data_IF_442971472536
#
_entry.id   IF_442971472536
#
_cell.length_a   1.000
_cell.length_b   1.000
_cell.length_c   1.000
_cell.angle_alpha   90.00
_cell.angle_beta   90.00
_cell.angle_gamma   90.00
#
_symmetry.space_group_name_H-M   'P 1'
#
loop_
_entity.id
_entity.type
_entity.pdbx_description
1 polymer ?
#
# COMPACT_ATOMS: atom_id res chain seq x y z
N UNK A 1 -50.44 -10.14 -24.50
CA UNK A 1 -51.41 -9.06 -24.30
C UNK A 1 -51.94 -9.55 -23.24
N UNK A 2 -52.63 -9.38 -22.12
CA UNK A 2 -53.53 -9.78 -21.02
C UNK A 2 -53.22 -9.13 -19.67
N UNK A 3 -53.96 -7.73 -19.90
CA UNK A 3 -53.92 -7.27 -17.95
C UNK A 3 -54.76 -7.85 -17.66
N UNK A 4 -55.05 -7.62 -15.76
CA UNK A 4 -55.74 -6.97 -15.40
C UNK A 4 -55.59 -6.83 -13.63
N UNK A 5 -55.22 -6.09 -13.08
CA UNK A 5 -55.72 -5.34 -11.97
C UNK A 5 -56.11 -5.64 -10.72
N UNK A 6 -56.72 -5.20 -9.95
CA UNK A 6 -56.03 -5.36 -8.33
C UNK A 6 -57.04 -5.76 -7.36
N UNK A 7 -56.36 -5.37 -5.82
CA UNK A 7 -57.66 -5.70 -4.69
C UNK A 7 -56.79 -4.70 -3.48
N UNK A 8 -57.48 -3.71 -3.13
CA UNK A 8 -57.73 -3.15 -1.53
C UNK A 8 -57.82 -4.09 -0.64
N UNK A 9 -57.90 -3.86 0.60
CA UNK A 9 -58.41 -2.43 1.43
C UNK A 9 -57.73 -2.05 2.42
N UNK A 10 -58.34 -0.67 2.56
CA UNK A 10 -58.46 -0.11 3.93
C UNK A 10 -58.33 -0.22 5.10
N UNK A 11 -57.78 0.85 6.19
CA UNK A 11 -57.71 0.78 7.18
C UNK A 11 -56.93 1.76 8.36
N UNK A 12 -57.86 2.64 9.16
CA UNK A 12 -57.46 3.65 9.87
C UNK A 12 -57.40 3.63 10.94
N UNK A 13 -56.20 4.34 11.58
CA UNK A 13 -56.12 4.51 13.58
C UNK A 13 -55.04 5.42 13.85
N UNK A 14 -55.46 6.85 14.27
CA UNK A 14 -55.66 7.27 15.40
C UNK A 14 -54.76 7.35 16.70
N UNK A 15 -54.72 8.22 17.19
CA UNK A 15 -53.77 8.98 17.75
C UNK A 15 -53.31 8.56 19.12
N UNK A 16 -52.29 8.72 19.54
CA UNK A 16 -51.89 9.68 20.92
C UNK A 16 -50.78 9.56 21.83
N UNK A 17 -50.07 10.55 22.29
CA UNK A 17 -49.12 10.29 23.17
C UNK A 17 -47.56 10.74 23.35
N UNK A 18 -47.05 11.97 23.42
CA UNK A 18 -46.62 11.80 24.67
C UNK A 18 -44.46 11.86 24.36
N UNK A 19 -44.30 13.07 23.18
CA UNK A 19 -42.42 13.65 22.63
C UNK A 19 -42.95 15.08 23.66
N UNK A 20 -42.52 15.30 24.81
CA UNK A 20 -41.70 16.33 24.86
C UNK A 20 -41.07 16.36 26.42
N UNK A 21 -39.76 16.41 27.04
CA UNK A 21 -38.90 16.83 27.75
C UNK A 21 -38.07 15.89 28.06
N UNK A 22 -36.60 16.36 27.69
CA UNK A 22 -35.38 16.60 28.28
C UNK A 22 -34.65 17.31 27.42
N UNK A 23 -34.32 18.49 27.69
CA UNK A 23 -32.99 18.91 27.56
C UNK A 23 -32.37 18.97 28.93
N UNK A 24 -31.41 18.76 29.46
CA UNK A 24 -30.14 19.54 29.41
C UNK A 24 -28.93 19.31 29.37
N UNK A 25 -27.76 20.09 28.16
CA UNK A 25 -27.28 20.87 28.31
C UNK A 25 -25.79 19.98 28.71
N UNK A 26 -24.95 19.91 27.69
CA UNK A 26 -23.22 20.70 28.23
C UNK A 26 -22.25 19.68 27.39
N UNK A 27 -21.97 20.42 26.30
CA UNK A 27 -20.50 20.08 25.43
C UNK A 27 -19.28 19.73 26.35
N UNK A 28 -19.13 18.54 26.83
CA UNK A 28 -17.84 18.14 27.29
C UNK A 28 -16.58 18.44 26.10
N UNK A 29 -16.02 19.24 27.00
CA UNK A 29 -14.67 19.27 25.77
C UNK A 29 -14.08 18.41 25.84
N UNK A 30 -13.90 17.53 24.64
CA UNK A 30 -12.95 16.63 24.23
C UNK A 30 -12.16 17.24 23.17
N UNK A 31 -10.84 17.95 23.84
CA UNK A 31 -9.94 18.02 23.02
C UNK A 31 -9.46 16.57 22.67
N UNK A 32 -9.86 16.60 21.02
CA UNK A 32 -9.56 15.45 20.33
C UNK A 32 -8.29 15.90 19.56
N UNK A 33 -7.08 15.92 20.49
CA UNK A 33 -6.08 15.83 20.05
C UNK A 33 -6.07 14.87 19.36
N UNK A 34 -6.02 15.33 17.89
CA UNK A 34 -5.93 14.40 16.86
C UNK A 34 -4.99 13.54 16.86
N UNK A 35 -5.26 12.63 17.22
CA UNK A 35 -4.26 11.35 17.46
C UNK A 35 -3.63 11.12 16.04
N UNK A 36 -1.92 11.34 15.77
CA UNK A 36 -1.68 11.36 14.98
C UNK A 36 -1.64 9.86 13.90
N UNK A 37 -2.81 9.72 13.32
CA UNK A 37 -2.93 8.74 12.41
C UNK A 37 -1.69 8.75 11.70
N UNK A 38 -0.94 7.65 12.06
CA UNK A 38 0.35 7.07 11.81
C UNK A 38 0.07 7.55 9.94
N UNK A 39 0.47 8.01 9.29
CA UNK A 39 0.60 8.45 7.91
C UNK A 39 1.59 7.04 6.87
N UNK A 40 0.70 5.63 7.05
CA UNK A 40 1.71 5.26 6.58
C UNK A 40 2.48 5.35 5.17
N UNK A 41 3.49 5.65 5.10
CA UNK A 41 4.32 5.86 4.22
C UNK A 41 3.58 6.04 2.43
N UNK A 42 3.33 7.13 2.05
CA UNK A 42 3.46 7.55 0.47
C UNK A 42 4.81 7.22 -0.35
N UNK A 43 4.40 5.60 -0.47
CA UNK A 43 6.16 5.47 -1.11
C UNK A 43 6.77 4.12 -1.70
N UNK A 44 7.73 4.11 -2.77
CA UNK A 44 7.79 2.59 -2.73
C UNK A 44 8.76 2.16 -1.77
N UNK A 45 8.46 1.21 -1.17
CA UNK A 45 9.58 -0.24 -0.35
C UNK A 45 10.47 -1.00 -1.45
N UNK A 46 11.19 -1.10 -1.79
CA UNK A 46 12.09 -2.41 -2.19
C UNK A 46 12.99 -2.98 -1.66
N UNK A 47 12.58 -4.59 -1.11
CA UNK A 47 12.91 -5.68 -0.36
C UNK A 47 13.90 -6.59 -1.05
N UNK A 48 15.34 -6.66 -1.19
CA UNK A 48 15.52 -7.90 -1.67
C UNK A 48 15.41 -9.27 -0.48
N UNK A 49 15.18 -10.32 -1.10
CA UNK A 49 14.85 -11.49 -0.21
C UNK A 49 16.46 -12.32 -0.75
N UNK A 50 16.93 -12.64 0.72
CA UNK A 50 17.80 -13.55 0.61
C UNK A 50 17.99 -14.93 -0.05
N UNK A 51 18.49 -14.75 -0.70
CA UNK A 51 18.80 -15.78 -2.23
C UNK A 51 17.81 -15.79 -3.27
N UNK A 52 16.65 -14.73 -3.32
CA UNK A 52 15.79 -14.42 -4.40
C UNK A 52 15.62 -13.30 -4.78
N UNK A 53 14.15 -12.55 -5.44
CA UNK A 53 14.33 -11.48 -6.12
C UNK A 53 14.28 -10.35 -5.12
N UNK A 54 14.19 -8.93 -5.78
CA UNK A 54 13.69 -7.67 -4.85
C UNK A 54 12.20 -7.66 -5.09
N UNK A 55 11.67 -7.49 -3.98
CA UNK A 55 10.04 -7.57 -3.87
C UNK A 55 10.13 -5.63 -3.53
N UNK A 56 9.50 -5.37 -4.96
CA UNK A 56 8.91 -4.00 -5.12
C UNK A 56 7.70 -4.02 -4.68
N UNK A 57 6.98 -2.98 -3.91
CA UNK A 57 5.82 -2.95 -2.82
C UNK A 57 5.73 -1.31 -3.46
N UNK A 58 4.28 -0.69 -3.70
CA UNK A 58 3.79 0.77 -3.77
C UNK A 58 3.41 1.60 -4.70
N UNK A 59 3.61 2.59 -4.59
CA UNK A 59 3.45 3.34 -5.94
C UNK A 59 4.54 3.63 -6.94
N UNK A 60 4.52 2.81 -7.63
CA UNK A 60 5.80 2.71 -8.85
C UNK A 60 5.67 3.00 -10.41
N UNK A 61 6.28 3.62 -11.01
CA UNK A 61 6.60 3.57 -12.57
C UNK A 61 7.96 2.47 -12.69
N UNK A 62 7.80 1.34 -13.73
CA UNK A 62 8.88 0.85 -14.16
C UNK A 62 8.99 0.97 -15.87
N UNK A 63 10.17 1.79 -15.75
CA UNK A 63 10.69 1.75 -17.10
C UNK A 63 12.12 1.57 -17.51
N UNK A 64 11.83 1.22 -18.49
CA UNK A 64 13.31 0.48 -19.59
C UNK A 64 13.61 1.70 -19.64
N UNK A 65 15.34 1.58 -20.64
CA UNK A 65 16.35 2.81 -20.67
C UNK A 65 16.10 3.59 -21.83
N UNK A 66 15.42 2.90 -22.67
CA UNK A 66 14.45 3.91 -23.86
C UNK A 66 13.63 4.78 -23.37
N UNK A 67 13.08 4.61 -22.12
CA UNK A 67 11.81 5.85 -21.35
C UNK A 67 10.56 4.89 -21.31
N UNK A 68 10.43 3.30 -22.40
CA UNK A 68 9.30 3.20 -22.07
C UNK A 68 8.66 2.61 -20.84
N UNK A 69 7.25 2.79 -20.56
CA UNK A 69 6.45 1.92 -19.79
C UNK A 69 6.68 0.65 -19.71
N UNK A 70 6.99 -0.13 -18.41
CA UNK A 70 6.73 -1.71 -18.29
C UNK A 70 5.74 -1.70 -17.76
N UNK A 71 4.30 -2.43 -18.11
CA UNK A 71 3.26 -2.85 -17.31
C UNK A 71 3.64 -3.71 -15.99
N UNK A 72 3.86 -3.41 -14.82
CA UNK A 72 4.16 -4.07 -13.99
C UNK A 72 2.55 -4.78 -13.09
N UNK A 73 1.56 -4.68 -13.88
CA UNK A 73 0.24 -5.79 -13.54
C UNK A 73 -0.63 -5.83 -12.16
N UNK A 74 0.41 -5.11 -11.32
CA UNK A 74 0.21 -4.52 -9.58
C UNK A 74 1.31 -3.69 -9.37
N UNK A 75 0.36 -3.57 -8.25
CA UNK A 75 1.17 -2.85 -7.26
C UNK A 75 2.23 -3.27 -6.26
N UNK A 76 2.80 -4.88 -6.45
CA UNK A 76 3.54 -5.31 -5.51
C UNK A 76 4.24 -6.53 -6.90
N UNK A 77 5.46 -5.96 -7.37
CA UNK A 77 6.44 -7.05 -8.08
C UNK A 77 7.34 -7.59 -7.68
N UNK A 78 7.72 -8.78 -8.17
CA UNK A 78 9.38 -9.44 -7.87
C UNK A 78 10.30 -9.31 -9.25
N UNK A 79 11.01 -8.45 -9.16
CA UNK A 79 12.34 -8.27 -10.07
C UNK A 79 13.69 -9.23 -9.95
N UNK A 80 13.88 -9.57 -10.84
CA UNK A 80 15.11 -10.39 -11.19
C UNK A 80 16.45 -9.80 -10.40
N UNK A 81 16.89 -10.70 -9.45
CA UNK A 81 18.18 -10.25 -9.19
C UNK A 81 19.48 -11.14 -9.54
N UNK A 82 18.93 -12.27 -10.10
CA UNK A 82 20.16 -13.62 -10.18
C UNK A 82 20.00 -13.83 -11.57
N UNK A 83 19.78 -13.01 -12.45
CA UNK A 83 19.79 -12.89 -13.87
C UNK A 83 19.70 -14.28 -14.72
N UNK A 84 18.93 -15.28 -13.75
CA UNK A 84 18.79 -16.17 -15.01
C UNK A 84 17.56 -16.29 -15.08
N UNK A 85 16.15 -15.62 -15.01
CA UNK A 85 14.92 -15.83 -15.62
C UNK A 85 14.49 -15.61 -16.78
N UNK A 86 13.95 -16.14 -17.73
CA UNK A 86 13.01 -15.79 -18.77
C UNK A 86 12.21 -14.85 -18.82
N UNK A 87 11.86 -14.27 -18.30
CA UNK A 87 10.95 -12.99 -18.33
C UNK A 87 11.50 -12.08 -17.48
N UNK A 88 12.56 -11.69 -17.99
CA UNK A 88 13.03 -10.66 -17.56
C UNK A 88 12.35 -9.09 -17.96
N UNK A 89 12.36 -8.07 -16.97
CA UNK A 89 12.79 -7.90 -15.54
C UNK A 89 12.13 -8.50 -14.25
N UNK A 90 11.23 -9.34 -14.74
CA UNK A 90 10.39 -9.84 -13.72
C UNK A 90 11.31 -11.43 -13.10
N UNK A 91 10.92 -11.82 -11.90
CA UNK A 91 11.12 -12.94 -11.64
C UNK A 91 10.47 -14.43 -11.80
N UNK A 92 10.74 -15.33 -12.07
CA UNK A 92 10.00 -16.59 -12.60
C UNK A 92 10.70 -17.80 -11.83
N UNK A 93 11.11 -17.69 -10.47
CA UNK A 93 11.75 -17.93 -9.53
C UNK A 93 12.57 -19.30 -10.18
N UNK A 94 13.16 -18.61 -11.35
CA UNK A 94 14.88 -19.48 -11.93
C UNK A 94 15.88 -19.23 -10.66
N UNK A 95 15.49 -18.24 -10.04
CA UNK A 95 16.67 -18.01 -8.69
C UNK A 95 17.04 -19.50 -7.78
N UNK A 96 15.87 -20.10 -7.74
CA UNK A 96 16.16 -21.71 -6.94
C UNK A 96 16.84 -22.69 -7.73
N UNK A 97 16.38 -22.79 -8.73
CA UNK A 97 17.10 -24.11 -9.86
C UNK A 97 18.49 -23.53 -9.89
N UNK A 98 18.94 -22.21 -9.90
CA UNK A 98 20.29 -21.86 -10.49
C UNK A 98 21.38 -21.77 -9.03
N UNK A 99 20.50 -22.41 -8.12
CA UNK A 99 21.15 -21.79 -6.66
C UNK A 99 21.86 -20.53 -6.19
N UNK A 100 20.80 -19.31 -6.70
CA UNK A 100 21.49 -17.86 -6.40
C UNK A 100 21.68 -18.02 -4.90
N UNK A 101 22.96 -17.39 -4.42
CA UNK A 101 23.04 -17.07 -2.91
C UNK A 101 23.22 -15.74 -3.27
N UNK A 102 22.52 -14.88 -2.20
CA UNK A 102 23.10 -13.87 -2.15
C UNK A 102 22.13 -13.36 -0.45
N UNK A 103 22.76 -12.29 0.50
CA UNK A 103 22.49 -11.83 1.66
C UNK A 103 20.93 -10.59 0.87
N UNK A 104 20.62 -10.56 2.12
CA UNK A 104 19.13 -9.55 2.09
C UNK A 104 20.16 -7.92 2.06
N UNK A 105 20.61 -8.23 2.92
CA UNK A 105 21.72 -6.58 3.53
C UNK A 105 22.92 -6.71 2.17
N UNK A 106 23.41 -5.56 2.44
CA UNK A 106 24.88 -5.15 1.89
C UNK A 106 25.96 -6.12 2.58
N UNK A 107 26.75 -6.74 2.44
CA UNK A 107 27.80 -7.75 3.14
C UNK A 107 28.83 -7.29 2.60
N UNK A 108 29.20 -5.25 2.48
CA UNK A 108 30.20 -4.35 3.01
C UNK A 108 29.62 -3.56 2.37
N UNK A 109 30.17 -2.25 3.63
CA UNK A 109 30.00 -1.14 3.42
C UNK A 109 29.48 -0.18 1.76
N UNK A 110 28.70 0.53 1.21
CA UNK A 110 29.03 1.06 0.00
C UNK A 110 29.61 2.43 -0.02
N UNK A 111 31.06 2.57 -0.93
CA UNK A 111 32.31 3.38 -0.36
C UNK A 111 31.28 4.86 -0.60
N UNK A 112 30.55 4.95 -1.58
CA UNK A 112 29.99 6.00 -2.32
C UNK A 112 28.86 6.69 -0.49
N UNK A 113 28.45 5.92 -0.03
CA UNK A 113 27.53 5.70 1.18
C UNK A 113 28.42 7.02 2.44
N UNK A 114 29.53 6.34 1.81
CA UNK A 114 30.88 6.85 3.14
C UNK A 114 31.26 8.32 3.07
N UNK A 115 31.65 8.38 1.93
CA UNK A 115 32.05 9.82 1.39
C UNK A 115 30.94 10.94 1.51
N UNK A 116 29.33 10.81 1.61
CA UNK A 116 28.54 11.23 1.55
C UNK A 116 28.43 11.83 3.08
N UNK A 117 28.45 10.67 3.83
CA UNK A 117 28.46 10.76 5.42
C UNK A 117 29.79 11.63 6.13
N UNK A 118 30.74 11.53 5.63
CA UNK A 118 32.19 12.23 5.42
C UNK A 118 31.88 14.14 5.58
N UNK A 119 31.37 13.67 4.08
CA UNK A 119 31.03 15.17 4.08
C UNK A 119 30.06 16.25 4.63
N UNK A 120 29.44 15.53 5.49
CA UNK A 120 28.09 16.48 5.91
C UNK A 120 28.84 15.99 7.76
N UNK A 121 30.21 15.60 7.93
CA UNK A 121 30.67 16.13 9.48
C UNK A 121 30.67 17.39 9.41
N UNK A 122 30.76 18.49 10.20
CA UNK A 122 31.07 19.79 10.99
C UNK A 122 32.26 19.48 11.06
N UNK A 123 33.29 20.45 10.70
CA UNK A 123 34.67 20.15 10.95
C UNK A 123 34.64 20.49 12.72
N UNK A 124 36.05 19.00 12.64
CA UNK A 124 35.83 18.99 14.26
C UNK A 124 37.73 20.13 14.48
#
# INVERSE_FOLDING_TARGET
MSGCVPNGPAGQGRDVARSLSVEPDLPEDVDAAAEPDGERAEGVTITPYRDGPLIVRGDFRLLDQDGNEIDPGRDTIALCRCGKSGIKPFCDGSHKRSGFSAPSAPSRPRPAAQILRESRLPGT
#
